data_IF_883695792007
#
_entry.id   IF_883695792007
#
_cell.length_a   1.000
_cell.length_b   1.000
_cell.length_c   1.000
_cell.angle_alpha   90.00
_cell.angle_beta   90.00
_cell.angle_gamma   90.00
#
_symmetry.space_group_name_H-M   'P 1'
#
loop_
_entity.id
_entity.type
_entity.pdbx_description
1 polymer ?
#
# COMPACT_ATOMS: atom_id res chain seq x y z
N UNK A 1 15.25 15.93 -45.01
CA UNK A 1 15.10 14.39 -44.75
C UNK A 1 15.95 13.82 -43.37
N UNK A 2 15.25 13.32 -42.33
CA UNK A 2 15.70 13.76 -41.28
C UNK A 2 16.86 12.34 -41.05
N UNK A 3 18.28 11.51 -41.11
CA UNK A 3 18.58 10.85 -40.97
C UNK A 3 17.96 9.98 -39.93
N UNK A 4 17.92 8.33 -40.71
CA UNK A 4 17.60 7.94 -39.69
C UNK A 4 18.24 6.74 -38.93
N UNK A 5 18.19 7.17 -37.94
CA UNK A 5 19.22 7.00 -36.44
C UNK A 5 19.64 5.54 -36.51
N UNK A 6 21.28 5.11 -37.54
CA UNK A 6 21.48 3.80 -37.52
C UNK A 6 21.52 2.75 -36.37
N UNK A 7 21.32 3.19 -35.08
CA UNK A 7 21.01 2.48 -34.06
C UNK A 7 19.64 2.10 -33.00
N UNK A 8 18.28 2.49 -34.42
CA UNK A 8 17.25 2.89 -33.78
C UNK A 8 16.93 1.03 -33.74
N UNK A 9 16.95 0.35 -33.84
CA UNK A 9 16.81 -1.08 -34.08
C UNK A 9 17.73 -1.84 -32.73
N UNK A 10 18.68 -1.60 -32.52
CA UNK A 10 19.13 -1.56 -30.58
C UNK A 10 18.57 -1.10 -29.63
N UNK A 11 17.73 -0.07 -30.07
CA UNK A 11 16.54 0.06 -28.65
C UNK A 11 15.32 -0.77 -28.32
N UNK A 12 15.91 -1.30 -27.18
CA UNK A 12 14.59 -1.44 -26.98
C UNK A 12 12.95 -0.52 -26.90
N UNK A 13 12.03 -0.82 -27.64
CA UNK A 13 11.37 -0.35 -27.58
C UNK A 13 10.09 -0.51 -26.98
N UNK A 14 9.82 -0.48 -25.46
CA UNK A 14 9.06 -0.73 -24.69
C UNK A 14 7.75 -0.28 -24.57
N UNK A 15 6.64 -0.74 -24.69
CA UNK A 15 4.97 0.08 -24.68
C UNK A 15 4.69 0.27 -22.97
N UNK A 16 4.31 1.01 -22.64
CA UNK A 16 4.29 1.65 -21.44
C UNK A 16 2.43 0.95 -21.36
N UNK A 17 2.03 0.38 -19.83
CA UNK A 17 0.84 0.31 -19.92
C UNK A 17 -0.07 1.84 -20.15
N UNK A 18 0.50 2.78 -20.12
CA UNK A 18 -0.39 3.84 -20.38
C UNK A 18 -0.03 4.30 -21.82
N UNK A 19 0.40 3.91 -22.68
CA UNK A 19 0.33 3.87 -24.25
C UNK A 19 -0.68 3.07 -24.81
N UNK A 20 -1.14 1.29 -23.91
CA UNK A 20 -1.90 0.46 -24.22
C UNK A 20 -3.36 0.85 -24.34
N UNK A 21 -3.52 1.33 -22.65
CA UNK A 21 -4.66 1.46 -22.02
C UNK A 21 -5.11 2.60 -21.45
N UNK A 22 -5.05 3.64 -21.41
CA UNK A 22 -5.39 4.75 -20.89
C UNK A 22 -6.53 4.83 -19.83
N UNK A 23 -7.35 3.94 -20.15
CA UNK A 23 -9.02 4.04 -19.45
C UNK A 23 -8.94 3.00 -18.42
N UNK A 24 -8.25 2.05 -18.39
CA UNK A 24 -7.89 1.13 -17.65
C UNK A 24 -6.94 1.79 -16.58
N UNK A 25 -5.91 2.38 -17.02
CA UNK A 25 -4.91 2.92 -16.14
C UNK A 25 -5.64 3.98 -14.95
N UNK A 26 -6.79 5.12 -15.88
CA UNK A 26 -7.55 5.64 -14.86
C UNK A 26 -8.18 5.11 -13.82
N UNK A 27 -8.67 4.18 -14.30
CA UNK A 27 -9.61 3.36 -13.34
C UNK A 27 -8.69 2.66 -12.13
N UNK A 28 -7.84 2.13 -12.81
CA UNK A 28 -7.14 1.15 -11.82
C UNK A 28 -6.25 2.59 -10.55
N UNK A 29 -5.67 3.83 -11.11
CA UNK A 29 -5.41 4.72 -10.75
C UNK A 29 -6.42 5.46 -9.60
N UNK A 30 -7.39 5.36 -9.86
CA UNK A 30 -8.49 5.70 -8.86
C UNK A 30 -8.81 4.86 -7.89
N UNK A 31 -9.29 3.43 -8.09
CA UNK A 31 -9.15 2.67 -7.36
C UNK A 31 -8.18 2.31 -6.12
N UNK A 32 -6.70 2.85 -6.33
CA UNK A 32 -5.47 2.91 -5.64
C UNK A 32 -5.48 4.36 -4.76
N UNK A 33 -5.96 5.05 -5.41
CA UNK A 33 -6.53 6.80 -4.62
C UNK A 33 -7.18 6.63 -3.33
N UNK A 34 -8.16 5.72 -3.68
CA UNK A 34 -9.44 5.17 -2.81
C UNK A 34 -9.02 4.36 -1.84
N UNK A 35 -8.13 3.45 -1.91
CA UNK A 35 -7.28 2.95 -0.96
C UNK A 35 -6.48 3.57 -0.10
N UNK A 36 -5.94 4.16 -0.54
CA UNK A 36 -4.81 5.11 0.06
C UNK A 36 -5.54 6.36 0.92
N UNK A 37 -6.71 6.34 0.42
CA UNK A 37 -7.12 7.60 1.27
C UNK A 37 -7.59 6.96 2.42
N UNK A 38 -8.37 5.79 2.30
CA UNK A 38 -9.30 4.50 3.67
C UNK A 38 -7.87 4.09 4.19
N UNK A 39 -6.53 3.99 3.99
CA UNK A 39 -5.57 2.84 4.74
C UNK A 39 -4.34 3.93 5.12
N UNK A 40 -4.66 4.87 5.95
CA UNK A 40 -3.68 5.63 6.36
C UNK A 40 -2.48 5.25 7.72
N UNK A 41 -3.12 4.51 8.38
CA UNK A 41 -1.98 3.61 9.50
C UNK A 41 -2.08 2.10 8.65
N UNK A 42 -1.10 1.31 9.70
CA UNK A 42 -0.92 -0.49 8.92
C UNK A 42 -2.29 -1.16 9.45
N UNK A 43 -2.51 -0.60 10.74
CA UNK A 43 -4.16 -0.65 11.25
C UNK A 43 -5.49 -0.83 9.52
N UNK A 44 -5.50 0.05 9.49
CA UNK A 44 -6.65 0.50 8.55
C UNK A 44 -6.01 -0.21 7.02
N UNK A 45 -4.96 -0.31 6.42
CA UNK A 45 -4.59 -0.82 5.58
C UNK A 45 -4.95 -2.47 5.26
N UNK A 46 -4.56 -2.89 6.63
CA UNK A 46 -4.41 -4.45 7.28
C UNK A 46 -6.29 -5.01 7.33
N UNK A 47 -7.62 -3.63 7.42
CA UNK A 47 -8.44 -4.17 7.86
C UNK A 47 -9.08 -4.40 6.53
N UNK A 48 -9.09 -3.02 5.37
CA UNK A 48 -9.08 -2.69 4.08
C UNK A 48 -8.55 -3.72 3.48
N UNK A 49 -7.80 -4.55 3.49
CA UNK A 49 -7.01 -5.70 2.54
C UNK A 49 -8.45 -6.66 2.90
N UNK A 50 -7.96 -7.31 4.43
CA UNK A 50 -9.11 -8.02 5.10
C UNK A 50 -10.23 -8.34 3.99
N UNK A 51 -10.92 -6.74 4.13
CA UNK A 51 -12.49 -6.64 3.83
C UNK A 51 -12.36 -7.22 2.01
N UNK A 52 -11.35 -6.65 1.65
CA UNK A 52 -11.62 -6.93 -0.11
C UNK A 52 -11.08 -8.26 -0.33
N UNK A 53 -9.90 -8.69 0.15
CA UNK A 53 -10.20 -10.04 0.24
C UNK A 53 -11.13 -11.46 0.24
N UNK A 54 -11.94 -10.72 1.18
CA UNK A 54 -13.07 -11.71 2.07
C UNK A 54 -14.13 -11.37 1.52
N UNK A 55 -14.37 -10.33 0.34
CA UNK A 55 -15.44 -10.03 -0.56
C UNK A 55 -14.71 -10.91 -2.34
N UNK A 56 -13.59 -11.24 -2.45
CA UNK A 56 -13.04 -11.71 -3.30
C UNK A 56 -12.65 -13.67 -2.69
N UNK A 57 -13.29 -13.35 -1.86
CA UNK A 57 -14.03 -15.29 -1.57
C UNK A 57 -12.34 -15.99 -0.99
N UNK A 58 -11.47 -14.95 -0.43
CA UNK A 58 -10.53 -15.55 0.51
C UNK A 58 -10.97 -15.61 2.23
N UNK A 59 -10.72 -16.82 2.75
CA UNK A 59 -10.70 -17.05 4.38
C UNK A 59 -9.64 -17.31 4.92
N UNK A 60 -9.92 -16.72 6.44
CA UNK A 60 -9.16 -16.98 7.06
C UNK A 60 -8.03 -18.19 7.21
N UNK A 61 -6.93 -18.43 7.33
CA UNK A 61 -6.35 -19.41 7.06
C UNK A 61 -6.68 -20.30 8.42
N UNK A 62 -6.87 -19.85 9.58
CA UNK A 62 -7.38 -20.95 11.05
C UNK A 62 -8.52 -21.43 10.97
N UNK A 63 -9.71 -20.67 9.98
CA UNK A 63 -10.88 -21.23 10.15
C UNK A 63 -10.93 -22.60 9.13
N UNK A 64 -9.79 -23.03 8.52
CA UNK A 64 -9.64 -23.71 7.41
C UNK A 64 -9.43 -25.33 7.62
N UNK A 65 -9.80 -26.41 8.29
CA UNK A 65 -8.93 -27.75 8.39
C UNK A 65 -8.28 -27.92 8.01
N UNK A 66 -8.31 -28.04 6.14
CA UNK A 66 -7.42 -28.69 4.77
C UNK A 66 -7.37 -27.87 4.04
N UNK A 67 -6.47 -27.46 3.25
CA UNK A 67 -6.16 -26.56 1.94
C UNK A 67 -5.70 -27.51 1.09
N UNK A 68 -6.78 -26.95 -0.09
CA UNK A 68 -7.17 -27.63 -1.60
C UNK A 68 -6.49 -26.62 -3.04
N UNK A 69 -5.82 -27.33 -3.92
CA UNK A 69 -5.18 -26.55 -4.59
C UNK A 69 -6.86 -25.37 -5.77
N UNK A 70 -6.44 -24.18 -5.56
CA UNK A 70 -7.47 -23.36 -5.76
C UNK A 70 -7.99 -22.55 -4.61
N UNK A 71 -7.80 -22.69 -3.27
CA UNK A 71 -8.20 -22.40 -2.34
C UNK A 71 -7.86 -21.17 -2.26
N UNK A 72 -7.91 -20.28 -1.65
CA UNK A 72 -8.04 -18.60 -1.10
C UNK A 72 -7.76 -18.38 0.27
N UNK A 73 -6.73 -18.29 0.84
CA UNK A 73 -6.64 -18.31 2.25
C UNK A 73 -5.75 -17.07 2.63
N UNK A 74 -6.02 -16.35 3.84
CA UNK A 74 -5.18 -15.13 4.33
C UNK A 74 -4.93 -15.56 5.87
N UNK A 75 -3.93 -14.70 6.21
CA UNK A 75 -3.46 -14.37 7.63
C UNK A 75 -3.06 -13.19 7.87
N UNK A 76 -3.83 -12.73 9.28
CA UNK A 76 -3.64 -11.74 9.74
C UNK A 76 -3.10 -11.89 10.48
N UNK A 77 -1.69 -10.80 10.52
CA UNK A 77 -0.72 -11.11 11.50
C UNK A 77 -1.13 -10.00 12.37
N UNK A 78 -1.69 -10.13 13.77
CA UNK A 78 -1.81 -9.07 14.50
C UNK A 78 -2.59 -7.42 14.12
N UNK A 79 -3.01 -7.77 13.18
CA UNK A 79 -4.08 -6.59 12.42
C UNK A 79 -2.92 -5.09 11.89
N UNK A 80 -1.75 -5.82 11.57
CA UNK A 80 -0.75 -4.73 11.13
C UNK A 80 -0.15 -5.35 9.80
N UNK A 81 -0.04 -6.82 9.40
CA UNK A 81 0.24 -7.50 8.17
C UNK A 81 -0.60 -8.31 8.01
N UNK A 82 -0.10 -8.57 6.62
CA UNK A 82 -1.17 -9.37 5.96
C UNK A 82 -0.83 -10.49 4.91
N UNK A 83 -0.90 -12.25 5.08
CA UNK A 83 -0.45 -12.51 3.86
C UNK A 83 -1.55 -13.35 3.27
N UNK A 84 -1.49 -13.21 2.26
CA UNK A 84 -2.75 -14.17 1.00
C UNK A 84 -2.12 -14.79 0.14
N UNK A 85 -2.56 -15.56 -0.18
CA UNK A 85 -2.60 -16.76 -0.84
C UNK A 85 -3.62 -17.93 -1.71
N UNK A 86 -3.53 -17.94 -2.89
CA UNK A 86 -4.15 -19.03 -3.50
C UNK A 86 -3.27 -20.07 -3.69
N UNK A 87 -3.80 -21.47 -2.99
CA UNK A 87 -3.13 -22.64 -3.37
C UNK A 87 -2.72 -23.39 -4.51
N UNK A 88 -1.30 -22.98 -5.16
CA UNK A 88 -0.88 -23.29 -6.66
C UNK A 88 -1.49 -25.37 -6.32
N UNK A 89 -1.42 -25.61 -7.97
CA UNK A 89 -1.62 -27.31 -8.34
C UNK A 89 -0.33 -27.46 -8.21
N UNK A 90 1.13 -27.17 -8.15
CA UNK A 90 2.04 -27.50 -8.47
C UNK A 90 3.46 -26.95 -7.19
N UNK A 91 4.38 -27.05 -6.88
CA UNK A 91 5.03 -26.48 -5.54
C UNK A 91 5.97 -25.41 -6.39
N UNK A 92 5.08 -24.90 -7.33
CA UNK A 92 6.06 -23.19 -7.84
C UNK A 92 5.56 -22.48 -6.45
N UNK A 93 5.83 -21.16 -6.68
CA UNK A 93 5.77 -19.86 -5.49
C UNK A 93 6.12 -19.15 -6.85
N UNK A 94 4.81 -17.72 -6.24
CA UNK A 94 4.95 -16.64 -6.96
C UNK A 94 4.82 -15.86 -5.90
N UNK A 95 5.50 -14.59 -5.59
CA UNK A 95 5.40 -14.33 -3.75
C UNK A 95 5.03 -12.59 -4.91
N UNK A 96 4.56 -12.10 -4.43
CA UNK A 96 4.21 -10.23 -4.30
C UNK A 96 4.56 -9.84 -2.57
N UNK A 97 5.66 -8.88 -2.89
CA UNK A 97 5.77 -8.10 -1.28
C UNK A 97 5.30 -6.94 -1.30
N UNK A 98 4.63 -6.04 -0.77
CA UNK A 98 4.90 -4.78 -0.96
C UNK A 98 4.76 -4.24 1.41
N UNK A 99 5.65 -3.22 1.53
CA UNK A 99 4.94 -2.42 2.51
C UNK A 99 3.26 -2.02 2.70
N UNK A 100 3.19 -1.49 3.65
CA UNK A 100 1.61 -1.14 4.24
C UNK A 100 1.69 -0.34 5.21
N UNK A 101 2.40 0.72 5.74
CA UNK A 101 3.20 1.40 6.62
C UNK A 101 2.87 2.76 5.55
N UNK A 102 2.54 4.10 6.09
CA UNK A 102 3.14 4.93 5.46
C UNK A 102 4.08 6.20 6.43
N UNK A 103 4.73 7.17 5.58
CA UNK A 103 5.51 8.08 6.14
C UNK A 103 4.45 9.08 6.95
N UNK A 104 4.34 9.55 8.51
CA UNK A 104 3.42 10.07 9.40
C UNK A 104 4.27 10.50 10.52
N UNK A 105 3.87 11.27 11.29
CA UNK A 105 4.29 12.49 12.42
C UNK A 105 3.93 11.53 13.88
N UNK A 106 4.74 10.70 14.35
CA UNK A 106 4.51 9.88 15.97
C UNK A 106 4.63 10.59 17.39
N UNK A 107 4.03 11.19 17.85
CA UNK A 107 3.69 11.58 19.25
C UNK A 107 4.50 11.07 19.79
N UNK A 108 5.66 11.58 20.83
CA UNK A 108 6.44 11.41 21.73
C UNK A 108 6.17 11.01 22.88
N UNK A 109 6.27 9.97 23.60
CA UNK A 109 5.83 9.55 24.89
C UNK A 109 5.38 10.84 25.97
N UNK A 110 6.22 11.75 25.83
CA UNK A 110 5.65 12.82 26.48
C UNK A 110 5.36 13.74 25.52
N UNK A 111 4.16 13.88 25.03
CA UNK A 111 3.58 14.65 23.62
C UNK A 111 3.41 16.01 23.89
N UNK A 112 2.72 16.44 24.93
CA UNK A 112 1.94 17.42 25.18
C UNK A 112 2.92 18.72 26.28
N UNK A 113 3.51 19.77 25.08
CA UNK A 113 3.81 21.18 25.74
C UNK A 113 2.81 22.52 25.85
N UNK A 114 2.89 22.90 26.92
CA UNK A 114 2.26 24.19 26.57
C UNK A 114 3.46 25.61 26.75
N UNK A 115 3.54 26.46 25.71
CA UNK A 115 4.19 27.26 25.46
C UNK A 115 3.41 28.49 24.74
N UNK A 116 3.23 29.71 25.52
CA UNK A 116 2.51 31.06 24.99
C UNK A 116 1.26 31.20 24.86
N UNK A 117 0.26 29.65 25.93
CA UNK A 117 -0.84 29.61 25.94
C UNK A 117 -1.47 29.07 24.83
N UNK A 118 -0.34 28.04 24.48
CA UNK A 118 -0.54 26.82 23.00
C UNK A 118 -0.21 25.90 23.61
N UNK A 119 -1.14 24.94 23.29
CA UNK A 119 -0.63 23.32 23.62
C UNK A 119 -0.15 22.84 22.57
N UNK A 120 0.83 22.58 22.33
CA UNK A 120 1.56 21.93 20.95
C UNK A 120 2.23 20.24 21.29
N UNK A 121 1.78 19.44 20.84
CA UNK A 121 2.33 18.00 20.59
C UNK A 121 3.79 17.74 19.96
N UNK A 122 4.79 17.53 21.02
CA UNK A 122 5.63 16.93 20.26
C UNK A 122 6.16 16.15 19.42
N UNK A 123 6.55 15.90 18.44
CA UNK A 123 6.41 14.90 17.49
C UNK A 123 7.90 14.44 16.94
N UNK A 124 7.87 13.18 16.16
CA UNK A 124 8.91 12.40 15.73
C UNK A 124 8.43 12.22 14.37
N UNK A 125 9.27 12.10 13.40
CA UNK A 125 9.08 11.71 11.93
C UNK A 125 9.19 10.48 11.85
N UNK A 126 8.84 9.62 10.92
CA UNK A 126 8.24 8.54 10.68
C UNK A 126 8.69 8.25 9.19
N UNK A 127 9.35 7.21 8.59
CA UNK A 127 9.85 7.07 7.53
C UNK A 127 10.51 8.28 6.83
N UNK A 128 10.57 8.51 5.25
CA UNK A 128 11.12 9.29 4.74
C UNK A 128 10.15 10.48 4.11
N UNK A 129 10.24 11.84 4.57
CA UNK A 129 9.70 13.17 4.64
C UNK A 129 10.53 14.12 4.44
N UNK A 130 9.70 15.00 3.33
CA UNK A 130 10.36 16.43 2.61
C UNK A 130 9.82 17.15 4.10
N UNK A 131 10.27 17.20 4.75
CA UNK A 131 10.33 18.30 6.42
C UNK A 131 8.98 19.47 6.04
N UNK A 132 9.99 20.01 4.75
CA UNK A 132 9.45 21.41 4.54
C UNK A 132 7.86 21.33 4.01
N UNK A 133 8.15 20.38 3.17
CA UNK A 133 6.90 19.98 3.23
C UNK A 133 5.39 19.95 3.88
N UNK A 134 5.68 19.34 5.01
CA UNK A 134 4.99 19.01 6.29
C UNK A 134 4.44 20.45 7.42
N UNK A 135 4.93 21.42 7.28
CA UNK A 135 4.96 22.73 7.70
C UNK A 135 3.52 22.53 8.23
N UNK A 136 3.26 23.12 7.12
CA UNK A 136 1.57 23.68 7.04
C UNK A 136 0.79 22.48 6.50
N UNK A 137 0.59 21.52 6.38
CA UNK A 137 -0.41 20.50 6.36
C UNK A 137 -1.23 19.96 6.96
N UNK A 138 -2.66 20.09 7.47
CA UNK A 138 -3.52 19.49 7.92
C UNK A 138 -3.23 17.89 8.03
N UNK A 139 -3.32 17.69 9.56
CA UNK A 139 -2.95 16.43 9.44
C UNK A 139 -4.17 15.37 10.42
N UNK A 140 -4.54 14.19 10.35
CA UNK A 140 -5.24 13.38 10.80
C UNK A 140 -4.74 12.78 12.22
N UNK A 141 -5.49 12.99 13.56
CA UNK A 141 -5.03 12.15 14.64
C UNK A 141 -5.74 10.93 14.74
N UNK A 142 -4.47 9.92 14.77
CA UNK A 142 -5.28 8.50 14.95
C UNK A 142 -4.45 7.59 16.45
N UNK A 143 -5.25 7.07 17.01
CA UNK A 143 -4.91 6.30 18.27
C UNK A 143 -5.87 6.11 19.03
#
# INVERSE_FOLDING_TARGET
MAKKNKYENLLLKKETAWSKNKTQVFSFAKSYMDFLFVSKTEREATKTIIKELTKNGFKEIHSVKTLKPGDKVYLNQKGKSVIATVIGKNNELRILGAHIDSPRLDLKPNPVLESNNLAMLKTHYYGGIKKYQWTNIDLALYG
#
